data_IF_797472398416
#
_entry.id   IF_797472398416
#
_cell.length_a   1.000
_cell.length_b   1.000
_cell.length_c   1.000
_cell.angle_alpha   90.00
_cell.angle_beta   90.00
_cell.angle_gamma   90.00
#
_symmetry.space_group_name_H-M   'P 1'
#
loop_
_entity.id
_entity.type
_entity.pdbx_description
1 polymer ?
#
# COMPACT_ATOMS: atom_id res chain seq x y z
N UNK A 1 9.91 12.41 6.97
CA UNK A 1 10.92 11.43 6.47
C UNK A 1 10.90 11.50 5.00
N UNK A 2 10.02 11.25 4.16
CA UNK A 2 10.17 11.42 2.89
C UNK A 2 10.10 12.77 2.09
N UNK A 3 9.47 13.11 2.51
CA UNK A 3 9.51 14.94 2.34
C UNK A 3 11.02 15.57 2.09
N UNK A 4 11.33 15.38 3.45
CA UNK A 4 12.61 15.74 3.59
C UNK A 4 13.86 14.98 2.21
N UNK A 5 13.63 14.16 1.69
CA UNK A 5 14.26 13.48 0.53
C UNK A 5 13.27 13.83 -0.95
N UNK A 6 12.33 15.03 -0.78
CA UNK A 6 12.04 15.21 -1.86
C UNK A 6 11.47 14.36 -2.63
N UNK A 7 10.73 13.34 -1.59
CA UNK A 7 10.13 12.34 -2.27
C UNK A 7 8.42 12.20 -1.76
N UNK A 8 7.50 11.87 -2.26
CA UNK A 8 5.81 11.93 -1.96
C UNK A 8 5.65 10.32 -1.61
N UNK A 9 4.58 9.93 -0.80
CA UNK A 9 4.12 8.88 -0.24
C UNK A 9 2.82 8.43 -0.96
N UNK A 10 3.00 6.71 -1.24
CA UNK A 10 1.47 6.51 -1.63
C UNK A 10 0.96 5.02 -0.30
N UNK A 11 0.29 5.33 0.87
CA UNK A 11 -0.03 4.61 1.33
C UNK A 11 -1.54 3.30 0.89
N UNK A 12 -1.44 2.01 1.47
CA UNK A 12 -2.48 1.33 0.62
C UNK A 12 -2.94 0.17 1.60
N UNK A 13 -4.06 0.41 1.99
CA UNK A 13 -4.70 -0.89 2.69
C UNK A 13 -5.48 -2.07 1.56
N UNK A 14 -5.37 -3.34 1.21
CA UNK A 14 -6.34 -4.19 0.80
C UNK A 14 -6.91 -4.89 1.61
N UNK A 15 -8.28 -4.77 2.04
CA UNK A 15 -9.22 -6.10 2.58
C UNK A 15 -9.75 -6.68 1.89
N UNK A 16 -8.93 -8.10 1.34
CA UNK A 16 -9.69 -8.98 1.02
C UNK A 16 -10.14 -10.31 1.48
N UNK A 17 -11.40 -11.15 1.49
CA UNK A 17 -11.70 -12.46 1.87
C UNK A 17 -11.50 -12.43 3.69
N UNK A 18 -12.61 -12.10 4.02
CA UNK A 18 -12.11 -12.23 5.95
C UNK A 18 -12.66 -13.51 6.25
N UNK A 19 -12.96 -14.38 5.51
CA UNK A 19 -13.12 -16.08 5.87
C UNK A 19 -11.73 -16.42 5.86
N UNK A 20 -10.86 -16.22 5.22
CA UNK A 20 -9.28 -16.24 5.39
C UNK A 20 -8.24 -15.99 6.90
N UNK A 21 -8.48 -15.06 7.38
CA UNK A 21 -8.29 -13.72 8.04
C UNK A 21 -6.60 -13.66 8.21
N UNK A 22 -6.48 -13.22 6.85
CA UNK A 22 -5.05 -12.41 7.28
C UNK A 22 -5.02 -11.09 7.81
N UNK A 23 -3.58 -11.34 7.88
CA UNK A 23 -2.72 -9.92 8.98
C UNK A 23 -3.45 -8.57 8.00
N UNK A 24 -3.56 -7.74 8.50
CA UNK A 24 -3.48 -6.74 8.14
C UNK A 24 -2.21 -5.51 7.69
N UNK A 25 -2.27 -5.49 6.59
CA UNK A 25 -0.63 -4.74 5.53
C UNK A 25 -0.80 -3.27 5.56
N UNK A 26 -0.49 -2.15 5.95
CA UNK A 26 -0.21 -1.08 5.19
C UNK A 26 0.73 -0.84 4.28
N UNK A 27 0.42 -0.65 3.26
CA UNK A 27 1.87 -0.71 3.02
C UNK A 27 1.82 1.04 2.23
N UNK A 28 3.68 1.30 2.14
CA UNK A 28 3.97 2.65 2.15
C UNK A 28 5.04 2.48 1.17
N UNK A 29 4.71 3.10 -0.50
CA UNK A 29 5.30 3.44 -1.48
C UNK A 29 5.83 4.59 -1.72
N UNK A 30 7.27 5.21 -1.61
CA UNK A 30 8.02 6.52 -1.91
C UNK A 30 7.84 6.41 -3.64
N UNK A 31 7.68 7.82 -3.61
CA UNK A 31 7.40 8.24 -5.06
C UNK A 31 8.07 9.62 -5.19
N UNK A 32 8.85 9.53 -6.67
CA UNK A 32 9.17 10.83 -6.91
C UNK A 32 7.55 12.09 -6.68
N UNK A 33 7.76 13.49 -6.49
CA UNK A 33 6.95 13.95 -6.31
C UNK A 33 6.09 14.44 -7.58
N UNK A 34 6.46 14.49 -8.71
CA UNK A 34 5.66 14.52 -10.20
C UNK A 34 5.26 13.26 -10.22
N UNK A 35 5.59 12.52 -10.08
CA UNK A 35 4.64 10.96 -9.79
C UNK A 35 3.54 10.96 -8.72
N UNK A 36 3.87 11.76 -7.35
CA UNK A 36 3.12 11.81 -6.32
C UNK A 36 1.91 12.62 -6.96
N UNK A 37 2.12 14.09 -7.89
CA UNK A 37 0.46 14.40 -8.05
C UNK A 37 -0.35 14.60 -9.01
N UNK A 38 0.62 13.53 -9.29
CA UNK A 38 -0.58 12.64 -10.67
C UNK A 38 -0.67 11.23 -10.45
N UNK A 39 -0.47 10.74 -8.78
CA UNK A 39 -1.06 9.22 -8.37
C UNK A 39 -2.72 9.49 -8.25
N UNK A 40 -3.73 10.64 -7.97
CA UNK A 40 -5.07 10.66 -7.61
C UNK A 40 -5.75 10.14 -8.99
N UNK A 41 -5.09 10.57 -9.97
CA UNK A 41 -6.03 10.40 -11.16
C UNK A 41 -5.52 9.24 -11.81
N UNK A 42 -4.52 8.58 -11.67
CA UNK A 42 -3.91 7.68 -12.21
C UNK A 42 -4.66 6.23 -11.14
N UNK A 43 -4.34 6.30 -9.78
CA UNK A 43 -5.87 5.32 -8.98
C UNK A 43 -7.39 5.75 -9.50
N UNK A 44 -7.74 6.91 -10.03
CA UNK A 44 -8.85 7.09 -9.51
C UNK A 44 -9.50 6.40 -11.14
N UNK A 45 -8.61 6.15 -12.49
CA UNK A 45 -8.96 5.76 -13.45
C UNK A 45 -8.65 4.23 -13.06
N UNK A 46 -7.86 3.91 -12.45
CA UNK A 46 -7.52 2.77 -12.21
C UNK A 46 -8.99 1.66 -11.13
N UNK A 47 -9.57 2.44 -10.65
CA UNK A 47 -10.45 1.88 -9.71
C UNK A 47 -11.67 1.86 -10.42
N UNK A 48 -12.01 2.92 -11.64
CA UNK A 48 -13.08 3.11 -12.16
C UNK A 48 -13.42 2.12 -13.27
N UNK A 49 -11.91 1.75 -13.63
CA UNK A 49 -11.73 0.45 -14.51
C UNK A 49 -11.61 -0.52 -14.46
N UNK A 50 -12.10 -0.78 -12.50
CA UNK A 50 -11.67 -2.08 -12.70
C UNK A 50 -12.95 -2.85 -12.35
N UNK A 51 -13.54 -2.33 -11.57
CA UNK A 51 -15.04 -3.33 -11.25
C UNK A 51 -15.94 -2.84 -12.39
N UNK A 52 -17.00 -3.84 -11.94
CA UNK A 52 -18.20 -3.95 -12.74
C UNK A 52 -18.57 -2.71 -13.26
N UNK A 53 -19.40 -2.48 -14.75
CA UNK A 53 -20.09 -1.35 -14.75
C UNK A 53 -21.12 -0.65 -14.06
N UNK A 54 -22.19 -2.06 -13.51
CA UNK A 54 -23.27 -1.63 -12.91
C UNK A 54 -23.49 -2.15 -11.54
N UNK A 55 -22.14 -1.79 -11.08
CA UNK A 55 -21.89 -1.56 -9.52
C UNK A 55 -23.24 -1.36 -8.53
N UNK A 56 -23.41 -1.57 -7.56
CA UNK A 56 -24.59 -1.34 -6.29
C UNK A 56 -24.12 -0.27 -6.06
N UNK A 57 -22.99 -0.28 -5.52
CA UNK A 57 -22.04 0.78 -4.36
C UNK A 57 -21.53 2.03 -5.48
N UNK A 58 -21.46 2.69 -5.04
CA UNK A 58 -20.10 4.09 -5.45
C UNK A 58 -19.12 3.81 -5.87
N UNK A 59 -18.66 3.36 -6.93
CA UNK A 59 -17.00 3.16 -7.44
C UNK A 59 -16.21 3.13 -6.44
N UNK A 60 -15.80 5.03 -6.36
CA UNK A 60 -15.05 5.74 -5.83
C UNK A 60 -15.83 6.61 -4.79
N UNK A 61 -14.77 6.29 -3.11
CA UNK A 61 -15.55 7.08 -2.34
C UNK A 61 -13.93 8.25 -2.02
N UNK A 62 -14.43 9.46 -1.82
CA UNK A 62 -13.32 10.11 -1.44
C UNK A 62 -13.33 10.37 -0.20
N UNK A 63 -11.67 9.94 0.62
CA UNK A 63 -11.56 9.66 1.83
C UNK A 63 -10.79 11.33 2.26
N UNK A 64 -11.22 12.80 1.67
CA UNK A 64 -10.34 13.75 2.01
C UNK A 64 -11.12 14.20 3.15
N UNK A 65 -12.62 14.38 3.84
CA UNK A 65 -13.61 14.49 4.40
C UNK A 65 -13.69 13.76 5.81
N UNK A 66 -13.37 12.50 5.46
CA UNK A 66 -13.92 11.16 6.10
C UNK A 66 -12.81 9.99 6.15
N UNK A 67 -12.64 9.57 7.29
CA UNK A 67 -11.89 8.30 7.72
C UNK A 67 -12.52 6.89 7.11
N UNK A 68 -11.54 6.29 7.12
CA UNK A 68 -11.89 5.20 6.06
C UNK A 68 -12.80 4.09 6.71
N UNK A 69 -13.05 4.42 7.88
CA UNK A 69 -13.48 3.74 9.25
C UNK A 69 -15.57 4.25 9.30
N UNK A 70 -15.34 5.32 8.78
CA UNK A 70 -16.76 6.31 8.19
C UNK A 70 -17.30 5.94 7.13
N UNK A 71 -16.09 5.54 6.21
CA UNK A 71 -16.67 5.72 4.38
C UNK A 71 -16.81 4.42 4.15
N UNK A 72 -16.40 3.02 4.91
CA UNK A 72 -16.67 1.81 4.36
C UNK A 72 -17.36 1.13 5.11
N UNK A 73 -18.95 0.44 5.16
CA UNK A 73 -19.24 0.02 6.46
C UNK A 73 -18.33 -1.22 6.68
N UNK A 74 -18.22 -1.78 8.23
CA UNK A 74 -17.97 -3.02 8.55
C UNK A 74 -18.15 -4.37 7.96
N UNK A 75 -17.18 -4.91 7.65
CA UNK A 75 -17.36 -6.69 7.27
C UNK A 75 -17.42 -6.62 5.62
N UNK A 76 -17.10 -5.99 5.21
CA UNK A 76 -16.98 -5.56 3.54
C UNK A 76 -15.54 -5.39 3.05
N UNK A 77 -15.16 -6.46 2.24
CA UNK A 77 -13.86 -6.24 1.29
C UNK A 77 -14.12 -4.69 0.90
N UNK A 78 -12.67 -4.17 0.77
CA UNK A 78 -12.32 -2.77 0.63
C UNK A 78 -10.99 -2.82 -0.04
N UNK A 79 -10.72 -1.86 -0.75
CA UNK A 79 -9.25 -1.40 -1.10
C UNK A 79 -9.35 0.19 -0.57
N UNK A 80 -8.71 0.60 -0.12
CA UNK A 80 -8.23 2.30 0.55
C UNK A 80 -6.65 2.59 -0.33
N UNK A 81 -6.44 3.93 -0.57
CA UNK A 81 -5.73 4.24 -1.12
C UNK A 81 -5.70 5.71 -0.35
N UNK A 82 -4.19 6.23 0.61
CA UNK A 82 -3.77 7.45 0.95
C UNK A 82 -2.28 8.25 0.03
N UNK A 83 -2.75 9.95 0.02
CA UNK A 83 -1.70 10.41 -0.88
C UNK A 83 -1.28 11.42 -0.04
N UNK A 84 -0.52 10.77 0.85
CA UNK A 84 0.08 10.94 2.17
C UNK A 84 -0.68 11.98 2.89
N UNK A 85 -0.88 13.58 2.64
CA UNK A 85 -1.19 14.55 3.55
C UNK A 85 -2.50 14.64 2.62
N UNK A 86 -2.46 14.54 1.52
CA UNK A 86 -4.15 14.93 0.54
C UNK A 86 -5.00 13.84 0.67
N UNK A 87 -6.39 13.67 0.79
CA UNK A 87 -6.96 13.00 1.24
C UNK A 87 -7.13 11.47 0.19
N UNK A 88 -7.63 10.67 0.41
CA UNK A 88 -7.25 9.06 -0.08
C UNK A 88 -8.71 9.41 -1.17
N UNK A 89 -8.65 8.02 -1.43
CA UNK A 89 -10.07 7.10 -2.21
C UNK A 89 -10.13 5.46 -1.43
N UNK A 90 -11.50 5.43 -1.33
CA UNK A 90 -11.61 4.01 -0.79
C UNK A 90 -12.55 3.52 -1.64
N UNK A 91 -12.67 1.98 -2.41
CA UNK A 91 -13.35 1.29 -3.11
C UNK A 91 -14.01 -0.27 -2.46
N UNK A 92 -15.37 0.32 -2.36
CA UNK A 92 -15.79 -1.14 -1.93
C UNK A 92 -15.86 -2.51 -3.01
N UNK A 93 -15.10 -3.23 -2.89
CA UNK A 93 -15.02 -4.62 -3.48
C UNK A 93 -16.48 -5.67 -3.20
N UNK A 94 -17.64 -5.99 -4.61
CA UNK A 94 -18.38 -6.43 -4.34
C UNK A 94 -17.95 -7.64 -4.97
N UNK A 95 -17.36 -7.80 -5.66
CA UNK A 95 -17.37 -9.41 -6.65
C UNK A 95 -15.36 -9.44 -6.50
N UNK A 96 -14.96 -9.97 -5.64
CA UNK A 96 -13.73 -10.49 -5.41
C UNK A 96 -13.33 -11.47 -6.11
N UNK A 97 -13.74 -12.15 -7.05
CA UNK A 97 -13.16 -13.23 -8.19
C UNK A 97 -12.99 -12.35 -9.21
N UNK A 98 -13.29 -11.37 -9.44
CA UNK A 98 -13.22 -10.41 -10.88
C UNK A 98 -12.37 -9.04 -10.35
N UNK A 99 -12.27 -8.91 -8.67
CA UNK A 99 -11.15 -8.12 -8.53
C UNK A 99 -10.06 -8.57 -8.66
N UNK A 100 -9.01 -8.20 -9.46
CA UNK A 100 -7.63 -8.97 -9.92
C UNK A 100 -7.26 -9.37 -8.28
N UNK A 101 -6.93 -10.34 -8.11
CA UNK A 101 -5.83 -10.75 -6.78
C UNK A 101 -4.92 -9.88 -6.46
N UNK A 102 -4.23 -9.31 -7.45
CA UNK A 102 -2.89 -8.31 -7.46
C UNK A 102 -2.88 -6.99 -7.79
N UNK A 103 -4.40 -6.85 -7.87
CA UNK A 103 -4.42 -5.42 -6.97
C UNK A 103 -4.37 -5.15 -5.70
N UNK A 104 -3.60 -4.52 -5.47
CA UNK A 104 -2.80 -3.99 -3.97
C UNK A 104 -2.85 -5.32 -3.03
N UNK A 105 -2.14 -5.65 -3.90
CA UNK A 105 -1.82 -7.12 -3.00
C UNK A 105 0.00 -7.75 -3.89
N UNK A 106 0.67 -7.31 -2.69
CA UNK A 106 2.13 -7.72 -1.79
C UNK A 106 2.04 -9.49 -1.98
N UNK A 107 2.25 -10.27 -2.42
CA UNK A 107 3.11 -11.73 -2.08
C UNK A 107 4.15 -11.72 -1.39
N UNK A 108 3.79 -12.10 0.41
CA UNK A 108 4.49 -12.31 1.03
C UNK A 108 5.04 -10.81 1.96
N UNK A 109 3.87 -10.78 3.06
CA UNK A 109 4.33 -10.36 4.21
C UNK A 109 6.15 -9.94 4.46
N UNK A 110 5.69 -7.77 4.90
CA UNK A 110 6.62 -7.45 5.70
C UNK A 110 5.81 -6.21 6.06
N UNK A 111 5.51 -6.69 7.62
CA UNK A 111 4.38 -5.62 8.12
C UNK A 111 5.83 -4.64 8.91
N UNK A 112 5.45 -3.37 8.86
CA UNK A 112 5.95 -2.26 9.47
C UNK A 112 4.79 -1.94 10.25
N UNK A 113 4.34 -2.73 11.39
CA UNK A 113 3.27 -2.39 11.89
C UNK A 113 4.08 -1.92 13.98
N UNK A 114 4.70 -0.67 14.10
CA UNK A 114 4.59 -0.82 15.44
C UNK A 114 3.15 -1.02 16.24
N UNK A 115 3.24 -1.99 16.77
CA UNK A 115 2.77 -2.00 17.99
C UNK A 115 3.31 -2.80 19.19
N UNK A 116 3.82 -2.19 20.04
CA UNK A 116 4.52 -2.68 21.21
C UNK A 116 4.43 -4.08 21.87
N UNK A 117 5.86 -4.10 22.43
CA UNK A 117 5.95 -5.39 23.44
C UNK A 117 6.43 -6.72 23.02
N UNK A 118 8.00 -6.47 22.63
CA UNK A 118 8.74 -7.53 23.35
C UNK A 118 9.11 -8.75 22.23
N UNK A 119 10.67 -8.49 22.52
CA UNK A 119 11.55 -9.56 21.75
C UNK A 119 10.91 -10.56 20.75
N UNK A 120 10.96 -10.19 19.23
CA UNK A 120 11.20 -11.01 18.36
C UNK A 120 11.88 -11.16 16.86
N UNK A 121 12.80 -11.38 16.96
CA UNK A 121 13.92 -10.95 15.67
C UNK A 121 13.00 -11.14 14.22
N UNK A 122 13.23 -9.38 13.69
CA UNK A 122 11.95 -9.61 12.97
C UNK A 122 12.88 -9.53 11.18
N UNK A 123 12.77 -10.21 10.81
CA UNK A 123 13.15 -10.76 9.28
C UNK A 123 12.62 -10.32 8.57
N UNK A 124 13.59 -9.08 7.80
CA UNK A 124 12.96 -8.12 7.00
C UNK A 124 13.03 -7.99 5.91
N UNK A 125 12.56 -9.00 5.14
CA UNK A 125 12.24 -9.05 3.29
C UNK A 125 11.57 -7.91 2.95
N UNK A 126 12.46 -7.15 2.49
CA UNK A 126 12.37 -5.65 1.64
C UNK A 126 11.97 -6.37 0.30
N UNK A 127 10.91 -6.61 0.11
CA UNK A 127 10.26 -6.56 -1.74
C UNK A 127 9.09 -5.48 -2.35
N UNK A 128 10.20 -4.96 -2.64
CA UNK A 128 9.26 -3.60 -3.58
C UNK A 128 8.57 -4.10 -4.79
N UNK A 129 6.93 -4.31 -4.08
CA UNK A 129 6.29 -5.15 -5.34
C UNK A 129 5.28 -3.19 -5.84
N UNK A 130 5.62 -2.99 -6.61
CA UNK A 130 4.11 -1.66 -7.48
C UNK A 130 3.49 -2.77 -7.56
N UNK A 131 2.21 -2.10 -7.34
CA UNK A 131 1.19 -2.16 -7.82
C UNK A 131 1.23 -2.03 -9.44
N UNK A 132 0.06 -2.44 -9.99
CA UNK A 132 -0.61 -2.61 -11.45
C UNK A 132 -0.24 -1.11 -11.69
N UNK A 133 -0.82 -0.26 -11.06
CA UNK A 133 -1.08 1.25 -11.29
C UNK A 133 0.00 2.17 -11.12
N UNK A 134 0.62 1.79 -9.69
CA UNK A 134 1.95 2.45 -9.66
C UNK A 134 3.19 2.07 -10.76
N UNK A 135 3.28 0.69 -10.41
CA UNK A 135 4.44 0.10 -12.08
C UNK A 135 4.06 0.91 -13.18
N UNK A 136 2.51 0.42 -13.50
CA UNK A 136 2.19 1.65 -14.72
C UNK A 136 2.91 3.06 -14.89
N UNK A 137 2.81 3.57 -13.60
CA UNK A 137 3.09 5.09 -13.62
C UNK A 137 4.60 5.26 -13.59
N UNK A 138 5.83 4.44 -12.61
CA UNK A 138 6.58 4.42 -13.36
C UNK A 138 7.56 3.42 -14.41
N UNK A 139 6.51 3.37 -15.55
CA UNK A 139 7.15 2.59 -16.62
C UNK A 139 8.21 1.65 -16.24
N UNK A 140 7.91 0.75 -15.26
CA UNK A 140 8.51 -0.77 -14.81
C UNK A 140 7.80 -1.96 -16.00
N UNK A 141 9.12 -2.43 -16.04
CA UNK A 141 8.63 -3.72 -16.29
C UNK A 141 7.85 -5.03 -15.71
N UNK A 142 6.45 -5.18 -16.45
CA UNK A 142 5.42 -6.29 -15.93
C UNK A 142 6.18 -7.59 -15.00
N UNK A 143 7.01 -8.15 -15.49
CA UNK A 143 7.66 -9.58 -14.81
C UNK A 143 8.18 -8.93 -12.79
N UNK A 144 8.41 -7.31 -12.80
CA UNK A 144 8.85 -6.99 -11.30
C UNK A 144 7.63 -7.20 -10.32
N UNK A 145 6.39 -7.31 -11.06
CA UNK A 145 5.44 -7.08 -9.98
C UNK A 145 4.24 -8.26 -10.25
N UNK A 146 4.93 -9.03 -10.93
CA UNK A 146 3.86 -10.28 -11.84
C UNK A 146 4.26 -11.52 -10.90
N UNK A 147 5.46 -11.72 -10.57
CA UNK A 147 6.13 -12.47 -10.30
C UNK A 147 7.25 -12.41 -9.40
N UNK A 148 7.25 -13.17 -7.55
CA UNK A 148 7.91 -12.57 -6.72
C UNK A 148 9.71 -12.75 -6.74
N UNK A 149 10.40 -12.23 -7.25
CA UNK A 149 11.95 -12.62 -7.08
C UNK A 149 12.47 -12.58 -5.78
N UNK A 150 13.08 -13.44 -5.59
CA UNK A 150 13.83 -14.01 -4.27
C UNK A 150 15.21 -13.61 -4.63
N UNK A 151 15.24 -12.22 -3.76
CA UNK A 151 16.79 -11.79 -3.37
C UNK A 151 17.72 -12.64 -2.54
N UNK A 152 18.88 -12.67 -1.93
CA UNK A 152 19.65 -13.04 -1.19
C UNK A 152 19.46 -12.52 0.26
N UNK A 153 19.29 -13.08 1.36
CA UNK A 153 19.32 -12.61 2.70
C UNK A 153 20.33 -10.99 2.98
N UNK A 154 21.36 -11.18 2.93
CA UNK A 154 22.29 -10.61 3.11
C UNK A 154 21.71 -9.16 2.44
N UNK A 155 21.31 -9.01 1.48
CA UNK A 155 21.07 -7.93 0.10
C UNK A 155 19.77 -7.18 1.07
N UNK A 156 18.62 -8.42 1.11
CA UNK A 156 18.22 -7.40 2.31
C UNK A 156 18.00 -7.27 3.70
N UNK A 157 19.61 -7.54 3.96
CA UNK A 157 19.82 -7.10 5.67
C UNK A 157 20.43 -6.01 5.46
N UNK A 158 20.96 -5.59 3.99
CA UNK A 158 21.70 -4.20 3.92
C UNK A 158 20.68 -3.40 3.83
N UNK A 159 19.24 -3.19 2.72
CA UNK A 159 18.46 -2.33 2.70
C UNK A 159 17.57 -2.14 3.95
N UNK A 160 17.89 -3.36 4.96
CA UNK A 160 17.02 -2.89 6.11
C UNK A 160 17.82 -2.01 7.00
N UNK A 161 18.70 -2.16 6.66
CA UNK A 161 20.35 -1.26 7.66
C UNK A 161 20.23 0.21 7.22
N UNK A 162 19.73 0.24 5.43
CA UNK A 162 20.25 1.45 5.38
C UNK A 162 18.90 2.15 5.46
N UNK A 163 17.83 1.67 5.67
CA UNK A 163 16.65 2.35 6.07
C UNK A 163 16.44 2.73 7.24
N UNK A 164 17.00 1.76 8.09
CA UNK A 164 16.72 2.14 9.40
C UNK A 164 18.13 2.90 9.87
N UNK A 165 19.08 3.28 9.23
CA UNK A 165 19.47 4.83 9.32
C UNK A 165 18.91 5.82 8.59
N UNK A 166 17.64 5.94 7.69
CA UNK A 166 17.53 7.12 7.50
C UNK A 166 15.96 7.66 8.10
N UNK A 167 15.67 6.28 9.05
CA UNK A 167 14.19 6.51 10.05
C UNK A 167 14.81 6.86 11.73
N UNK A 168 16.21 6.79 11.47
CA UNK A 168 16.74 6.93 12.91
C UNK A 168 16.21 8.66 13.75
N UNK A 169 16.11 9.32 12.22
CA UNK A 169 15.82 10.82 13.28
C UNK A 169 14.55 11.07 13.56
N UNK A 170 13.72 10.21 12.75
CA UNK A 170 12.16 10.39 13.01
C UNK A 170 11.68 9.28 13.73
N UNK A 171 12.59 8.73 14.61
CA UNK A 171 11.70 6.97 15.23
C UNK A 171 11.20 7.69 16.73
N UNK A 172 9.88 7.64 16.47
CA UNK A 172 8.85 8.41 17.95
C UNK A 172 8.74 7.14 18.63
N UNK A 173 9.24 6.24 18.61
CA UNK A 173 8.80 5.07 19.99
C UNK A 173 10.55 5.24 20.74
N UNK A 174 11.26 5.96 20.63
CA UNK A 174 12.50 6.20 21.48
C UNK A 174 11.98 7.56 22.06
N UNK A 175 11.73 6.73 23.45
CA UNK A 175 11.88 8.16 24.74
C UNK A 175 13.33 8.67 24.79
N UNK A 176 13.51 9.99 24.68
CA UNK A 176 14.96 10.70 25.09
C UNK A 176 15.66 10.61 26.17
#
# INVERSE_FOLDING_TARGET
MFESQDLDCVFMETHMNPRKRYHMVLECIPLPKELGDMAPIYFKKAIMECDEEWAMNKKVVDLSSKDIRHAVPRGLPYFAVDFGMQGGFAHVIENEQKFPHYFGKVGVVLVYVYFVLTKLELLCCVYCYLQEVVGGMMDLEPRRWRKLIKENFDDQRKKVLQFAQWWKAYDCTKTD
#
